data_IF_710472480806
#
_entry.id   IF_710472480806
#
_cell.length_a   1.000
_cell.length_b   1.000
_cell.length_c   1.000
_cell.angle_alpha   90.00
_cell.angle_beta   90.00
_cell.angle_gamma   90.00
#
_symmetry.space_group_name_H-M   'P 1'
#
loop_
_entity.id
_entity.type
_entity.pdbx_description
1 polymer ?
#
# COMPACT_ATOMS: atom_id res chain seq x y z
N UNK A 1 4.30 -7.30 -18.94
CA UNK A 1 3.55 -6.73 -17.81
C UNK A 1 4.17 -4.85 -18.01
N UNK A 2 2.96 -4.44 -17.73
CA UNK A 2 3.88 -2.88 -17.26
C UNK A 2 4.34 -2.27 -16.70
N UNK A 3 5.99 -2.42 -16.35
CA UNK A 3 6.67 -2.39 -15.42
C UNK A 3 6.26 -1.04 -14.65
N UNK A 4 6.09 -1.24 -13.22
CA UNK A 4 6.14 -0.35 -12.12
C UNK A 4 7.71 0.50 -11.83
N UNK A 5 8.97 0.22 -11.97
CA UNK A 5 9.58 0.83 -12.40
C UNK A 5 9.78 2.42 -13.37
N UNK A 6 10.31 3.11 -12.41
CA UNK A 6 10.34 4.14 -13.37
C UNK A 6 11.76 4.25 -14.03
N UNK A 7 11.27 4.94 -15.60
CA UNK A 7 12.66 5.10 -16.15
C UNK A 7 14.00 6.16 -15.35
N UNK A 8 15.31 5.98 -16.10
CA UNK A 8 16.29 6.37 -15.60
C UNK A 8 16.10 8.13 -15.58
N UNK A 9 15.17 8.37 -16.84
CA UNK A 9 15.28 9.96 -17.21
C UNK A 9 14.21 10.53 -15.38
N UNK A 10 13.03 10.00 -15.29
CA UNK A 10 12.15 10.31 -14.26
C UNK A 10 13.38 10.02 -12.75
N UNK A 11 13.74 9.31 -12.66
CA UNK A 11 14.67 8.65 -11.57
C UNK A 11 16.09 9.75 -11.24
N UNK A 12 16.78 10.26 -12.54
CA UNK A 12 17.21 11.40 -12.20
C UNK A 12 16.65 12.73 -12.19
N UNK A 13 15.78 12.66 -12.48
CA UNK A 13 14.24 14.35 -11.95
C UNK A 13 14.13 14.41 -10.86
N UNK A 14 13.99 13.09 -10.05
CA UNK A 14 13.63 13.33 -8.90
C UNK A 14 14.89 13.01 -7.92
N UNK A 15 15.94 12.79 -8.23
CA UNK A 15 17.36 12.29 -7.41
C UNK A 15 17.76 13.81 -7.18
N UNK A 16 17.88 14.64 -8.42
CA UNK A 16 18.85 15.70 -8.66
C UNK A 16 18.37 16.65 -9.34
N UNK A 17 17.72 16.48 -10.40
CA UNK A 17 16.74 17.39 -11.40
C UNK A 17 15.63 18.39 -11.05
N UNK A 18 14.49 18.36 -12.04
CA UNK A 18 13.48 19.30 -11.74
C UNK A 18 12.65 18.82 -10.96
N UNK A 19 12.21 17.82 -10.74
CA UNK A 19 11.13 16.90 -9.78
C UNK A 19 12.09 17.09 -8.46
N UNK A 20 13.43 17.38 -7.94
CA UNK A 20 13.81 16.92 -6.50
C UNK A 20 13.47 17.65 -5.68
N UNK A 21 12.79 18.89 -5.96
CA UNK A 21 12.23 19.90 -4.80
C UNK A 21 11.08 19.31 -4.33
N UNK A 22 9.92 18.28 -5.44
CA UNK A 22 8.75 17.57 -4.70
C UNK A 22 9.60 16.53 -4.43
N UNK A 23 10.63 16.05 -4.15
CA UNK A 23 11.12 14.55 -3.48
C UNK A 23 11.14 14.75 -2.20
N UNK A 24 12.02 16.23 -2.10
CA UNK A 24 12.30 16.72 -0.60
C UNK A 24 10.84 17.29 0.18
N UNK A 25 10.02 17.60 -0.69
CA UNK A 25 8.83 17.93 -0.01
C UNK A 25 8.32 16.61 0.78
N UNK A 26 8.02 15.55 -0.07
CA UNK A 26 7.59 14.49 0.24
C UNK A 26 8.36 14.12 1.56
N UNK A 27 9.83 13.79 1.89
CA UNK A 27 10.68 13.41 2.80
C UNK A 27 10.53 14.09 3.67
N UNK A 28 9.59 15.37 4.09
CA UNK A 28 9.26 16.10 5.03
C UNK A 28 7.82 16.27 5.41
N UNK A 29 6.54 15.94 4.36
CA UNK A 29 5.67 15.37 4.80
C UNK A 29 5.04 13.76 4.77
N UNK A 30 5.26 13.71 5.93
CA UNK A 30 5.18 12.13 6.04
C UNK A 30 3.60 11.59 6.03
N UNK A 31 2.76 12.76 5.47
CA UNK A 31 1.21 12.27 5.48
C UNK A 31 1.10 11.90 3.68
N UNK A 32 2.62 12.11 3.12
CA UNK A 32 2.43 11.59 2.01
C UNK A 32 2.96 10.38 1.44
N UNK A 33 2.37 9.99 -0.04
CA UNK A 33 3.18 9.19 0.09
C UNK A 33 3.46 8.69 -1.62
N UNK A 34 4.81 8.30 -2.30
CA UNK A 34 5.22 8.37 -3.53
C UNK A 34 5.18 7.27 -3.81
N UNK A 35 4.11 6.92 -5.05
CA UNK A 35 4.25 5.40 -5.96
C UNK A 35 4.74 5.16 -7.23
N UNK A 36 5.91 4.54 -7.46
CA UNK A 36 6.03 4.60 -8.64
C UNK A 36 5.38 3.69 -10.06
N UNK A 37 5.26 3.76 -11.04
CA UNK A 37 4.22 3.43 -12.27
C UNK A 37 4.70 3.95 -13.74
N UNK A 38 5.92 2.90 -13.74
CA UNK A 38 6.43 2.86 -14.71
C UNK A 38 7.12 4.48 -15.66
N UNK A 39 6.34 4.72 -16.59
CA UNK A 39 6.50 6.56 -17.00
C UNK A 39 5.60 7.87 -16.17
N UNK A 40 5.34 7.21 -15.15
CA UNK A 40 4.89 7.91 -13.90
C UNK A 40 5.14 7.95 -12.99
N UNK A 41 4.88 8.77 -11.95
CA UNK A 41 4.71 8.46 -10.39
C UNK A 41 3.71 9.09 -10.06
N UNK A 42 2.66 8.65 -8.83
CA UNK A 42 1.74 8.77 -8.61
C UNK A 42 2.31 9.57 -6.60
N UNK A 43 1.63 10.29 -6.59
CA UNK A 43 2.05 10.99 -4.89
C UNK A 43 0.64 10.83 -4.61
N UNK A 44 0.48 10.61 -3.45
CA UNK A 44 -1.28 10.02 -2.81
C UNK A 44 -0.84 11.02 -1.37
N UNK A 45 -2.22 11.45 -1.13
CA UNK A 45 -2.87 11.73 0.26
C UNK A 45 -3.68 11.02 0.83
N UNK A 46 -4.07 10.81 2.07
CA UNK A 46 -5.15 10.26 2.34
C UNK A 46 -6.15 9.65 1.26
N UNK A 47 -5.28 8.64 0.77
CA UNK A 47 -5.85 7.54 0.20
C UNK A 47 -6.29 7.95 -1.23
N UNK A 48 -6.28 9.32 -1.37
CA UNK A 48 -6.47 9.97 -2.80
C UNK A 48 -5.00 10.02 -3.70
N UNK A 49 -5.27 9.92 -5.02
CA UNK A 49 -3.94 10.68 -5.91
C UNK A 49 -3.79 12.37 -5.82
N UNK A 50 -3.16 12.81 -5.15
CA UNK A 50 -2.89 14.40 -5.04
C UNK A 50 -2.50 14.76 -6.36
N UNK A 51 -1.11 14.21 -6.47
CA UNK A 51 -0.63 14.42 -8.27
C UNK A 51 -0.02 13.15 -8.99
N UNK A 52 -0.21 13.03 -9.81
CA UNK A 52 0.25 12.83 -10.97
C UNK A 52 1.21 12.94 -11.57
N UNK A 53 2.70 12.59 -11.75
CA UNK A 53 3.85 13.48 -12.58
C UNK A 53 3.53 12.52 -13.63
N UNK A 54 3.92 12.92 -14.92
CA UNK A 54 4.05 11.80 -15.72
C UNK A 54 5.43 12.63 -17.30
N UNK A 55 5.95 11.72 -17.34
CA UNK A 55 7.15 12.26 -18.14
C UNK A 55 6.24 12.46 -19.91
N UNK A 56 6.96 13.15 -20.38
CA UNK A 56 5.92 13.91 -21.38
C UNK A 56 7.19 13.72 -23.15
N UNK A 57 7.04 13.51 -24.33
CA UNK A 57 7.94 13.15 -25.11
C UNK A 57 9.34 13.96 -25.67
N UNK A 58 8.82 15.38 -24.91
CA UNK A 58 9.77 16.61 -24.86
C UNK A 58 10.83 16.43 -23.94
N UNK A 59 10.94 15.35 -22.91
CA UNK A 59 12.18 15.39 -21.83
C UNK A 59 11.87 16.38 -21.04
N UNK A 60 10.22 16.72 -20.69
CA UNK A 60 9.43 17.23 -19.78
C UNK A 60 9.14 16.54 -19.07
N UNK A 61 8.27 16.98 -17.86
CA UNK A 61 7.37 16.09 -16.65
C UNK A 61 5.97 17.53 -17.04
N UNK A 62 4.92 16.75 -17.17
CA UNK A 62 3.46 17.11 -16.65
C UNK A 62 3.36 16.73 -14.90
N UNK A 63 2.78 17.71 -14.09
CA UNK A 63 2.03 17.38 -12.31
C UNK A 63 0.82 17.65 -13.23
N UNK A 64 -0.08 16.69 -12.70
CA UNK A 64 -1.80 16.39 -12.57
C UNK A 64 -2.50 16.79 -11.39
N UNK A 65 -3.31 17.66 -11.83
CA UNK A 65 -4.29 17.45 -9.84
C UNK A 65 -5.74 16.96 -10.30
N UNK A 66 -6.48 16.75 -9.85
CA UNK A 66 -7.69 16.00 -9.88
C UNK A 66 -8.67 17.35 -9.56
N UNK A 67 -9.11 18.21 -10.61
CA UNK A 67 -9.96 18.99 -9.87
C UNK A 67 -11.61 18.40 -9.72
N UNK A 68 -12.09 17.59 -9.43
CA UNK A 68 -12.64 17.25 -8.73
C UNK A 68 -12.95 17.38 -7.29
N UNK A 69 -11.84 17.27 -6.38
CA UNK A 69 -11.64 18.26 -5.52
C UNK A 69 -11.95 19.24 -5.33
N UNK A 70 -12.14 20.10 -6.27
CA UNK A 70 -12.06 21.46 -5.87
C UNK A 70 -14.25 21.90 -6.04
N UNK A 71 -14.50 20.27 -6.38
CA UNK A 71 -16.16 20.51 -6.77
C UNK A 71 -17.01 20.88 -4.78
N UNK A 72 -16.54 20.88 -4.00
CA UNK A 72 -17.24 20.96 -2.51
C UNK A 72 -17.29 22.95 -2.88
N UNK A 73 -18.73 23.20 -1.76
CA UNK A 73 -18.27 24.53 -1.55
C UNK A 73 -17.84 25.17 -0.96
N UNK A 74 -16.45 24.34 0.07
CA UNK A 74 -15.33 25.04 1.01
C UNK A 74 -14.58 25.35 -0.08
N UNK A 75 -14.25 24.17 -1.05
CA UNK A 75 -13.28 24.59 -1.77
C UNK A 75 -12.97 25.86 -2.94
N UNK A 76 -14.49 26.08 -2.93
CA UNK A 76 -14.79 27.25 -3.72
C UNK A 76 -14.19 28.87 -2.80
N UNK A 77 -14.50 28.37 -1.46
CA UNK A 77 -13.63 29.47 -0.84
C UNK A 77 -12.26 29.73 -0.80
N UNK A 78 -11.71 28.99 -1.25
CA UNK A 78 -9.86 29.18 -1.69
C UNK A 78 -9.78 29.42 -2.76
N UNK A 79 -8.29 29.69 -2.84
CA UNK A 79 -7.36 30.07 -4.02
C UNK A 79 -7.59 28.98 -5.32
N UNK A 80 -8.09 29.35 -6.81
CA UNK A 80 -8.35 28.40 -7.90
C UNK A 80 -7.36 27.74 -7.89
N UNK A 81 -7.12 26.34 -7.58
CA UNK A 81 -5.66 25.48 -7.69
C UNK A 81 -5.67 25.29 -9.46
N UNK A 82 -4.24 24.82 -10.09
CA UNK A 82 -4.40 24.49 -11.32
C UNK A 82 -4.59 23.26 -11.26
N UNK A 83 -5.50 22.52 -12.39
CA UNK A 83 -5.06 21.20 -12.60
C UNK A 83 -3.72 20.46 -12.94
N UNK A 84 -3.33 21.35 -13.50
CA UNK A 84 -1.86 21.23 -14.45
C UNK A 84 -0.56 22.01 -13.87
N UNK A 85 -0.07 22.32 -12.46
CA UNK A 85 0.30 23.33 -11.51
C UNK A 85 1.93 22.91 -12.11
N UNK A 86 2.93 23.77 -11.91
CA UNK A 86 4.10 23.75 -12.28
C UNK A 86 4.69 22.93 -10.64
N UNK A 87 5.87 22.59 -11.04
CA UNK A 87 6.76 21.93 -9.54
C UNK A 87 6.38 23.18 -8.51
N UNK A 88 6.92 24.40 -8.53
CA UNK A 88 7.26 25.27 -7.97
C UNK A 88 5.28 25.79 -7.53
N UNK A 89 4.83 25.73 -8.22
CA UNK A 89 3.01 25.86 -8.11
C UNK A 89 2.56 24.82 -7.06
N UNK A 90 2.97 23.43 -7.34
CA UNK A 90 2.28 22.61 -6.54
C UNK A 90 2.99 22.55 -4.85
N UNK A 91 4.28 22.80 -4.79
CA UNK A 91 5.29 22.99 -3.86
C UNK A 91 4.18 23.74 -3.07
N UNK A 92 4.21 25.43 -3.51
CA UNK A 92 4.08 26.48 -2.75
C UNK A 92 1.90 26.61 -2.49
N UNK A 93 1.69 26.00 -3.10
CA UNK A 93 0.01 25.44 -2.68
C UNK A 93 -0.37 24.25 -2.22
N UNK A 94 0.90 23.53 -2.03
CA UNK A 94 0.59 21.98 -1.27
C UNK A 94 -0.64 22.19 -0.08
N UNK A 95 -0.36 23.07 1.02
CA UNK A 95 -1.92 22.92 1.85
C UNK A 95 -3.17 22.63 1.10
N UNK A 96 -2.88 24.06 0.25
CA UNK A 96 -4.96 24.01 -0.59
C UNK A 96 -5.04 23.15 -1.08
N UNK A 97 -4.00 22.42 -2.01
CA UNK A 97 -4.31 21.52 -2.74
C UNK A 97 -4.95 20.46 -1.73
N UNK A 98 -4.33 19.96 -0.39
CA UNK A 98 -4.69 18.74 0.60
C UNK A 98 -5.99 19.29 1.19
N UNK A 99 -6.22 20.21 1.49
CA UNK A 99 -7.28 21.38 2.13
C UNK A 99 -8.42 21.05 0.87
N UNK A 100 -8.43 21.08 -0.13
CA UNK A 100 -9.37 20.68 -0.94
C UNK A 100 -9.95 19.08 -1.16
N UNK A 101 -8.91 18.47 -1.24
CA UNK A 101 -9.16 16.93 -0.91
C UNK A 101 -9.46 16.33 0.42
N UNK A 102 -9.02 17.17 1.54
CA UNK A 102 -9.72 17.54 2.72
C UNK A 102 -11.55 17.10 2.97
N UNK A 103 -11.73 18.34 2.19
CA UNK A 103 -13.00 18.62 1.64
C UNK A 103 -13.80 17.71 1.13
N UNK A 104 -12.91 17.33 0.07
CA UNK A 104 -13.65 16.31 -0.91
C UNK A 104 -13.77 14.77 0.16
N UNK A 105 -13.29 14.46 0.80
CA UNK A 105 -12.94 13.45 1.06
C UNK A 105 -13.79 13.32 2.71
N UNK A 106 -14.24 14.43 3.02
CA UNK A 106 -15.19 14.59 4.24
C UNK A 106 -16.72 13.33 3.70
N UNK A 107 -17.21 13.70 2.20
CA UNK A 107 -18.28 13.22 1.85
C UNK A 107 -17.32 11.98 1.14
N UNK A 108 -17.01 11.94 0.86
CA UNK A 108 -16.26 10.94 0.01
C UNK A 108 -14.94 9.88 0.45
N UNK A 109 -14.96 9.36 1.29
CA UNK A 109 -14.27 9.35 2.42
C UNK A 109 -13.24 8.16 2.03
N UNK A 110 -11.63 7.24 2.36
CA UNK A 110 -10.94 6.35 1.43
C UNK A 110 -10.34 5.80 2.45
N UNK A 111 -10.90 5.40 3.63
CA UNK A 111 -10.45 4.50 4.70
C UNK A 111 -9.29 3.57 4.83
N UNK A 112 -9.87 2.68 3.70
CA UNK A 112 -8.91 1.80 3.53
C UNK A 112 -7.78 2.22 2.80
N UNK A 113 -7.75 2.73 1.78
CA UNK A 113 -6.32 3.53 0.91
C UNK A 113 -5.64 4.27 1.85
N UNK A 114 -6.20 5.12 3.25
CA UNK A 114 -5.70 5.81 4.05
C UNK A 114 -4.77 4.89 4.84
N UNK A 115 -5.26 3.87 5.63
CA UNK A 115 -4.62 2.86 6.03
C UNK A 115 -3.59 1.96 5.62
N UNK A 116 -3.52 2.19 4.22
CA UNK A 116 -2.28 1.29 2.96
C UNK A 116 -1.33 2.64 3.44
N UNK A 117 -1.49 3.41 3.49
CA UNK A 117 -0.66 4.68 3.40
C UNK A 117 0.33 4.80 5.04
N UNK A 118 -0.96 4.68 5.76
CA UNK A 118 -0.32 4.17 7.19
C UNK A 118 0.51 2.87 7.53
N UNK A 119 0.59 1.94 6.97
CA UNK A 119 1.12 0.65 6.57
C UNK A 119 2.33 1.05 5.99
N UNK A 120 2.49 1.70 4.37
CA UNK A 120 3.92 1.96 3.91
C UNK A 120 4.35 3.08 4.82
N UNK A 121 3.58 3.97 5.65
CA UNK A 121 4.43 4.55 6.77
C UNK A 121 5.54 4.05 7.45
N UNK A 122 4.54 3.13 8.39
CA UNK A 122 5.75 2.66 9.37
C UNK A 122 6.62 1.34 8.91
N UNK A 123 6.39 0.63 7.50
CA UNK A 123 7.18 -0.26 7.18
C UNK A 123 8.17 0.12 6.08
N UNK A 124 8.22 1.77 5.96
CA UNK A 124 9.34 2.14 4.81
C UNK A 124 9.99 3.39 5.77
N UNK A 125 9.17 4.19 6.49
CA UNK A 125 9.28 5.52 6.35
C UNK A 125 9.64 6.20 7.88
N UNK A 126 10.04 5.31 8.96
CA UNK A 126 10.33 5.76 10.22
C UNK A 126 11.76 5.12 10.61
N UNK A 127 12.56 5.29 9.38
CA UNK A 127 14.07 5.07 10.28
C UNK A 127 13.93 3.71 10.55
N UNK A 128 14.81 3.45 11.77
CA UNK A 128 15.34 2.08 12.79
C UNK A 128 14.22 1.45 13.10
N UNK A 129 12.92 2.21 13.28
CA UNK A 129 11.63 1.63 13.38
C UNK A 129 11.32 0.88 12.03
N UNK A 130 11.06 1.35 11.30
CA UNK A 130 11.08 0.49 9.59
C UNK A 130 11.99 -0.67 9.31
N UNK A 131 12.68 -0.18 9.60
CA UNK A 131 14.23 -1.43 9.68
C UNK A 131 13.75 -2.28 9.77
N UNK A 132 13.56 -2.45 11.50
CA UNK A 132 12.72 -3.43 12.41
C UNK A 132 11.84 -4.33 11.95
N UNK A 133 10.92 -3.79 10.71
CA UNK A 133 10.07 -4.90 10.54
C UNK A 133 10.50 -5.67 9.56
N UNK A 134 9.71 -6.57 9.14
CA UNK A 134 10.08 -7.91 8.55
C UNK A 134 9.65 -7.59 7.19
N UNK A 135 8.50 -6.64 6.63
CA UNK A 135 8.40 -6.16 5.35
C UNK A 135 8.44 -4.82 5.04
N UNK A 136 8.78 -4.79 3.53
CA UNK A 136 8.65 -3.25 2.58
C UNK A 136 7.35 -3.47 1.84
N UNK A 137 6.92 -2.22 1.99
CA UNK A 137 5.65 -2.02 1.10
C UNK A 137 6.43 -1.41 -0.47
N UNK A 138 6.29 -2.08 -1.47
CA UNK A 138 6.91 -1.76 -2.45
C UNK A 138 5.75 -1.06 -3.63
N UNK A 139 4.45 -1.38 -3.60
CA UNK A 139 3.63 -0.69 -4.51
C UNK A 139 2.17 -1.11 -3.61
N UNK A 140 1.36 0.06 -3.60
CA UNK A 140 0.41 0.32 -3.12
C UNK A 140 -0.99 0.48 -4.30
N UNK A 141 -1.98 -0.12 -4.09
CA UNK A 141 -2.87 0.41 -5.73
C UNK A 141 -2.50 -0.59 -6.34
N UNK A 142 -1.81 -1.92 -6.54
CA UNK A 142 -1.83 -2.44 -8.08
C UNK A 142 -2.82 -2.45 -8.88
N UNK A 143 -2.67 -2.16 -9.58
CA UNK A 143 -3.33 -2.52 -10.80
C UNK A 143 -2.92 -2.61 -12.57
N UNK A 144 -3.09 -3.98 -13.03
CA UNK A 144 -2.71 -4.13 -14.43
C UNK A 144 -3.76 -4.50 -15.05
N UNK A 145 -4.09 -3.69 -16.20
CA UNK A 145 -5.09 -4.03 -17.41
C UNK A 145 -4.96 -5.14 -18.06
N UNK A 146 -3.99 -5.74 -18.11
CA UNK A 146 -3.17 -6.86 -19.21
C UNK A 146 -3.83 -8.37 -18.86
N UNK A 147 -3.74 -8.22 -17.58
CA UNK A 147 -3.96 -9.55 -16.71
C UNK A 147 -5.56 -9.30 -16.11
N UNK A 148 -5.98 -8.03 -16.06
CA UNK A 148 -6.92 -7.79 -15.14
C UNK A 148 -6.56 -8.12 -13.58
N UNK A 149 -5.18 -8.12 -13.16
CA UNK A 149 -4.80 -8.44 -11.83
C UNK A 149 -4.97 -7.16 -11.10
N UNK A 150 -5.34 -6.85 -9.47
CA UNK A 150 -5.71 -5.85 -8.66
C UNK A 150 -5.00 -6.17 -7.54
N UNK A 151 -4.37 -5.70 -6.20
CA UNK A 151 -3.79 -5.91 -5.37
C UNK A 151 -3.72 -4.81 -4.51
N UNK A 152 -4.29 -4.63 -3.05
CA UNK A 152 -3.87 -3.35 -2.40
C UNK A 152 -2.98 -2.75 -2.05
N UNK A 153 -1.89 -3.81 -1.46
CA UNK A 153 -0.23 -3.79 -1.60
C UNK A 153 0.48 -4.96 -2.09
N UNK A 154 1.87 -4.97 -2.28
CA UNK A 154 2.66 -5.88 -2.32
C UNK A 154 3.52 -5.34 -1.75
N UNK A 155 4.38 -6.52 -1.21
CA UNK A 155 5.26 -6.35 -0.68
C UNK A 155 6.91 -7.68 -0.58
N UNK A 156 7.79 -6.99 0.01
CA UNK A 156 9.04 -8.08 -0.35
C UNK A 156 9.05 -8.02 1.62
N UNK A 157 8.89 -9.69 1.85
CA UNK A 157 9.37 -9.90 2.84
C UNK A 157 10.67 -10.25 2.96
N UNK A 158 11.61 -9.16 3.99
CA UNK A 158 13.22 -9.32 3.98
C UNK A 158 13.35 -9.31 5.73
N UNK A 159 13.16 -10.80 5.95
CA UNK A 159 13.17 -10.91 7.81
C UNK A 159 14.17 -10.11 8.44
N UNK A 160 14.12 -9.16 9.68
CA UNK A 160 14.52 -8.16 10.25
C UNK A 160 15.97 -9.15 11.32
N UNK A 161 15.97 -10.16 11.25
CA UNK A 161 16.86 -11.31 11.70
C UNK A 161 18.62 -10.96 11.55
N UNK A 162 19.44 -11.19 11.72
CA UNK A 162 20.68 -11.60 11.51
C UNK A 162 21.14 -12.46 10.33
N UNK A 163 20.17 -13.02 10.37
CA UNK A 163 20.25 -14.66 9.44
C UNK A 163 19.45 -14.13 7.89
N UNK A 164 18.24 -13.44 8.08
CA UNK A 164 17.00 -13.01 7.32
C UNK A 164 18.21 -11.96 5.95
N UNK A 165 18.65 -10.97 6.78
CA UNK A 165 19.19 -10.00 5.62
C UNK A 165 20.89 -10.03 5.43
N UNK A 166 21.16 -11.50 5.54
CA UNK A 166 22.37 -11.85 5.00
C UNK A 166 22.83 -11.79 3.35
N UNK A 167 23.66 -11.16 2.78
CA UNK A 167 23.93 -11.41 1.59
C UNK A 167 23.25 -12.79 0.98
N UNK A 168 23.37 -12.52 0.07
CA UNK A 168 22.85 -14.18 -0.91
C UNK A 168 21.41 -14.63 -0.23
N UNK A 169 20.88 -14.14 0.83
CA UNK A 169 19.75 -14.48 1.18
C UNK A 169 18.76 -13.82 0.21
N UNK A 170 17.71 -14.78 -0.35
CA UNK A 170 16.62 -14.10 -1.32
C UNK A 170 15.58 -13.45 -0.30
N UNK A 171 14.63 -12.41 -0.89
CA UNK A 171 13.43 -12.16 0.06
C UNK A 171 12.59 -12.75 -0.79
N UNK A 172 11.27 -12.67 -0.21
CA UNK A 172 9.62 -13.84 -0.99
C UNK A 172 9.03 -11.93 -1.18
N UNK A 173 8.64 -12.46 -1.92
CA UNK A 173 7.01 -11.19 -2.40
C UNK A 173 5.74 -11.91 -1.64
N UNK A 174 4.92 -10.85 -1.00
CA UNK A 174 3.78 -11.15 -0.14
C UNK A 174 2.64 -9.85 -1.21
N UNK A 175 1.72 -10.70 -1.47
CA UNK A 175 0.78 -10.14 -1.77
C UNK A 175 -0.59 -9.63 -0.76
N UNK A 176 -0.84 -8.69 -0.90
CA UNK A 176 -1.83 -7.67 0.39
C UNK A 176 -3.23 -7.56 0.18
N UNK A 177 -3.61 -7.77 0.87
CA UNK A 177 -5.19 -7.35 0.30
C UNK A 177 -5.93 -7.06 1.66
N UNK A 178 -6.30 -5.55 1.71
CA UNK A 178 -6.92 -4.90 2.71
C UNK A 178 -8.37 -4.63 3.15
N UNK A 179 -9.16 -4.89 4.28
CA UNK A 179 -10.64 -5.07 4.51
C UNK A 179 -10.68 -3.98 5.58
N UNK A 180 -11.36 -2.38 5.45
CA UNK A 180 -11.85 -1.68 6.56
C UNK A 180 -13.29 -2.08 6.70
N UNK A 181 -13.21 -2.50 8.03
CA UNK A 181 -14.94 -2.49 8.64
C UNK A 181 -15.38 -3.92 8.63
N UNK A 182 -16.03 -4.44 9.20
CA UNK A 182 -16.49 -5.09 8.71
C UNK A 182 -17.94 -5.10 7.32
N UNK A 183 -18.06 -4.23 7.14
CA UNK A 183 -18.93 -3.93 5.71
C UNK A 183 -18.25 -4.04 4.66
N UNK A 184 -17.21 -4.30 4.11
CA UNK A 184 -15.99 -4.76 3.11
C UNK A 184 -15.65 -6.07 3.22
N UNK A 185 -15.97 -6.80 4.31
CA UNK A 185 -15.56 -8.49 4.34
C UNK A 185 -16.34 -9.41 3.27
N UNK A 186 -17.66 -9.03 2.94
CA UNK A 186 -18.92 -9.94 2.12
C UNK A 186 -19.12 -8.94 0.79
N UNK A 187 -19.47 -9.57 -0.34
CA UNK A 187 -20.00 -8.80 -1.14
C UNK A 187 -18.78 -9.02 -2.92
N UNK A 188 -19.23 -8.49 -3.90
CA UNK A 188 -18.64 -8.80 -5.16
C UNK A 188 -17.01 -8.32 -5.46
N UNK A 189 -16.88 -7.73 -4.00
CA UNK A 189 -15.19 -7.96 -3.86
C UNK A 189 -14.65 -8.67 -2.39
N UNK A 190 -15.56 -9.31 -1.88
CA UNK A 190 -15.17 -10.35 -0.96
C UNK A 190 -13.83 -10.97 -0.99
N UNK A 191 -13.42 -11.44 0.07
CA UNK A 191 -12.39 -12.15 0.66
C UNK A 191 -12.10 -13.14 -0.66
N UNK A 192 -13.04 -14.00 -0.83
CA UNK A 192 -13.03 -15.31 -1.59
C UNK A 192 -12.59 -14.77 -3.12
N UNK A 193 -12.91 -13.60 -3.51
CA UNK A 193 -12.76 -13.28 -5.13
C UNK A 193 -11.36 -12.82 -4.92
N UNK A 194 -10.61 -11.79 -4.37
CA UNK A 194 -9.32 -11.44 -4.34
C UNK A 194 -8.61 -13.02 -4.20
N UNK A 195 -8.77 -14.12 -3.18
CA UNK A 195 -7.86 -14.93 -3.27
C UNK A 195 -7.87 -15.86 -4.83
N UNK A 196 -8.92 -15.94 -5.38
CA UNK A 196 -8.95 -16.65 -6.75
C UNK A 196 -8.52 -15.96 -7.80
N UNK A 197 -8.60 -14.63 -7.62
CA UNK A 197 -7.56 -13.46 -8.28
C UNK A 197 -5.84 -13.41 -8.08
N UNK A 198 -5.76 -13.85 -7.13
CA UNK A 198 -4.72 -14.22 -6.61
C UNK A 198 -3.72 -15.58 -6.63
N UNK A 199 -4.88 -16.43 -6.70
CA UNK A 199 -4.03 -17.57 -7.30
C UNK A 199 -3.45 -17.82 -8.88
N UNK A 200 -4.51 -17.21 -9.31
CA UNK A 200 -4.48 -17.49 -10.80
C UNK A 200 -3.15 -15.97 -11.10
N UNK A 201 -3.27 -15.38 -10.61
CA UNK A 201 -1.93 -13.97 -11.02
C UNK A 201 -0.45 -14.82 -10.69
N UNK A 202 -0.42 -15.57 -9.16
CA UNK A 202 0.84 -16.20 -8.71
C UNK A 202 1.04 -17.81 -9.41
N UNK A 203 -0.17 -18.80 -9.79
CA UNK A 203 0.21 -19.05 -11.06
C UNK A 203 0.72 -19.49 -12.14
N UNK A 204 0.82 -18.01 -12.96
CA UNK A 204 1.42 -17.61 -13.82
C UNK A 204 2.72 -17.28 -13.81
N UNK A 205 3.33 -18.47 -13.56
CA UNK A 205 4.83 -18.56 -13.13
C UNK A 205 5.72 -17.33 -13.92
N UNK A 206 6.19 -17.58 -15.34
CA UNK A 206 6.43 -16.87 -16.59
C UNK A 206 6.40 -15.08 -15.87
N UNK A 207 5.02 -14.56 -16.22
CA UNK A 207 4.79 -13.20 -15.51
C UNK A 207 4.77 -12.93 -14.08
N UNK A 208 4.74 -13.97 -13.06
CA UNK A 208 5.53 -13.73 -11.46
C UNK A 208 6.70 -13.63 -11.57
N UNK A 209 7.58 -14.21 -12.13
CA UNK A 209 9.39 -13.92 -12.55
C UNK A 209 9.31 -12.57 -12.92
N UNK A 210 8.52 -12.29 -13.80
CA UNK A 210 9.10 -10.68 -14.53
C UNK A 210 8.11 -9.68 -13.14
N UNK A 211 7.09 -9.75 -12.61
CA UNK A 211 6.51 -8.77 -11.60
C UNK A 211 7.50 -9.11 -9.95
N UNK A 212 8.14 -10.14 -9.91
CA UNK A 212 9.29 -10.32 -8.84
C UNK A 212 10.56 -9.03 -9.50
N UNK A 213 10.88 -9.76 -10.73
CA UNK A 213 12.12 -8.95 -11.43
C UNK A 213 12.06 -7.10 -11.15
N UNK A 214 10.36 -6.83 -11.65
CA UNK A 214 9.66 -5.38 -11.30
C UNK A 214 10.03 -4.83 -10.04
N UNK A 215 9.10 -6.02 -9.28
CA UNK A 215 9.36 -5.56 -8.03
C UNK A 215 10.87 -5.03 -6.87
N UNK A 216 11.90 -6.13 -7.50
CA UNK A 216 12.82 -5.76 -6.82
C UNK A 216 13.45 -4.40 -7.84
N UNK A 217 13.74 -4.19 -8.78
CA UNK A 217 13.67 -3.04 -9.15
C UNK A 217 13.16 -1.80 -8.33
N UNK A 218 11.49 -1.61 -8.38
CA UNK A 218 11.01 -0.47 -7.42
C UNK A 218 11.73 -0.20 -6.19
N UNK A 219 11.82 -1.88 -5.86
CA UNK A 219 12.26 -1.25 -3.75
C UNK A 219 13.74 -0.82 -4.06
N UNK A 220 15.21 -1.02 -5.34
CA UNK A 220 16.08 -0.33 -5.27
C UNK A 220 15.66 1.25 -6.27
N UNK A 221 15.08 1.28 -6.49
CA UNK A 221 14.71 2.84 -7.21
C UNK A 221 13.97 3.60 -5.30
N UNK A 222 12.97 2.77 -4.71
CA UNK A 222 12.52 3.30 -3.88
C UNK A 222 13.51 3.80 -2.86
N UNK A 223 14.28 2.61 -2.22
CA UNK A 223 15.87 2.89 -1.60
C UNK A 223 16.60 4.10 -2.11
N UNK A 224 16.98 4.39 -3.57
CA UNK A 224 17.30 5.10 -3.67
C UNK A 224 17.04 6.82 -3.90
N UNK A 225 15.65 6.39 -3.93
CA UNK A 225 15.01 7.89 -3.75
C UNK A 225 14.62 8.63 -2.25
N UNK A 226 14.85 7.47 -1.09
CA UNK A 226 15.19 7.87 -0.18
C UNK A 226 13.01 7.66 0.71
N UNK A 227 12.66 7.05 0.13
CA UNK A 227 11.33 6.18 -0.20
C UNK A 227 11.27 4.90 0.83
N UNK A 228 12.22 4.01 0.75
CA UNK A 228 12.16 3.38 2.03
C UNK A 228 13.88 3.49 2.76
N UNK A 229 13.23 4.25 4.12
CA UNK A 229 14.59 4.55 5.11
C UNK A 229 15.23 3.02 5.65
N UNK A 230 16.87 3.54 5.87
CA UNK A 230 17.09 2.59 6.63
C UNK A 230 17.79 1.30 5.74
N UNK A 231 18.17 1.43 4.74
CA UNK A 231 18.32 0.60 3.97
C UNK A 231 19.91 1.11 3.09
N UNK A 232 20.71 0.45 3.45
CA UNK A 232 21.76 1.03 2.47
C UNK A 232 21.73 0.61 0.67
N UNK A 233 22.29 1.51 0.25
CA UNK A 233 22.18 1.34 -1.28
C UNK A 233 22.99 0.23 -1.71
N UNK A 234 23.99 -0.33 -1.36
CA UNK A 234 24.59 -1.76 -1.78
C UNK A 234 23.79 -2.51 -1.02
N UNK A 235 23.20 -2.84 -0.57
CA UNK A 235 22.01 -3.96 0.03
C UNK A 235 20.87 -3.81 -0.13
N UNK A 236 20.12 -4.51 -1.02
CA UNK A 236 19.41 -4.88 -1.96
C UNK A 236 18.94 -6.46 -2.17
N UNK A 237 17.91 -6.84 -1.28
CA UNK A 237 17.77 -8.64 -1.87
C UNK A 237 17.16 -9.03 -3.37
N UNK A 238 17.95 -10.25 -3.62
CA UNK A 238 16.99 -10.69 -4.98
C UNK A 238 15.31 -11.06 -4.72
N UNK A 239 14.49 -11.15 -5.38
CA UNK A 239 13.36 -10.96 -4.82
C UNK A 239 13.03 -12.58 -5.75
N UNK A 240 12.63 -13.95 -5.12
CA UNK A 240 12.39 -15.39 -5.06
C UNK A 240 11.07 -15.28 -5.68
N UNK A 241 10.79 -16.46 -6.48
CA UNK A 241 9.51 -16.94 -7.19
C UNK A 241 8.56 -17.92 -5.99
N UNK A 242 9.58 -18.65 -5.24
CA UNK A 242 9.55 -19.27 -4.15
C UNK A 242 8.68 -19.09 -3.15
N UNK A 243 7.40 -19.36 -2.55
CA UNK A 243 6.60 -19.37 -1.09
C UNK A 243 6.63 -17.81 -1.23
N UNK A 244 6.02 -17.32 -2.44
CA UNK A 244 4.60 -16.28 -2.03
C UNK A 244 3.93 -16.11 -1.00
N UNK A 245 3.63 -15.05 -0.56
CA UNK A 245 2.81 -15.29 1.08
C UNK A 245 1.16 -14.03 0.37
N UNK A 246 0.25 -14.49 0.78
CA UNK A 246 -1.03 -13.69 0.68
C UNK A 246 -1.57 -13.26 1.94
N UNK A 247 -1.60 -11.89 2.15
CA UNK A 247 -1.62 -11.62 3.65
C UNK A 247 -3.46 -10.65 3.67
N UNK A 248 -4.14 -11.05 4.22
CA UNK A 248 -4.92 -10.05 4.45
C UNK A 248 -4.93 -9.85 6.26
N UNK A 249 -5.64 -7.80 5.84
CA UNK A 249 -4.93 -7.21 7.01
C UNK A 249 -6.94 -6.88 7.38
N UNK A 250 -7.47 -7.09 8.04
CA UNK A 250 -8.61 -6.72 8.32
C UNK A 250 -8.97 -5.60 9.50
N UNK A 251 -8.34 -4.22 8.99
CA UNK A 251 -8.85 -2.94 9.86
C UNK A 251 -9.77 -2.94 10.69
N UNK A 252 -9.73 -2.57 11.29
CA UNK A 252 -11.62 -2.37 12.57
C UNK A 252 -12.50 -3.14 12.61
N UNK A 253 -12.02 -4.44 12.49
CA UNK A 253 -12.68 -5.12 12.59
C UNK A 253 -13.65 -5.25 14.11
N UNK A 254 -15.28 -5.90 14.04
CA UNK A 254 -15.57 -5.30 15.27
C UNK A 254 -15.72 -6.89 16.23
N UNK A 255 -15.32 -7.10 17.02
CA UNK A 255 -14.66 -8.79 17.74
C UNK A 255 -16.24 -9.45 17.82
N UNK A 256 -16.96 -8.69 18.78
CA UNK A 256 -18.10 -9.53 18.58
C UNK A 256 -19.16 -9.77 17.06
N UNK A 257 -18.56 -9.56 15.91
CA UNK A 257 -19.32 -9.83 14.44
C UNK A 257 -18.57 -11.08 13.83
N UNK A 258 -19.77 -11.95 13.51
CA UNK A 258 -19.27 -13.40 13.23
C UNK A 258 -18.85 -13.41 11.59
N UNK A 259 -19.07 -12.36 10.77
CA UNK A 259 -19.19 -12.27 9.16
C UNK A 259 -17.77 -12.46 9.14
N UNK A 260 -16.27 -12.08 9.94
CA UNK A 260 -14.91 -12.14 9.37
C UNK A 260 -15.06 -13.90 9.43
N UNK A 261 -15.43 -14.61 10.57
CA UNK A 261 -15.04 -16.13 10.74
C UNK A 261 -15.70 -16.81 9.90
N UNK A 262 -17.07 -16.61 9.77
CA UNK A 262 -17.78 -17.26 8.58
C UNK A 262 -16.87 -17.41 7.10
N UNK A 263 -16.50 -16.60 6.96
CA UNK A 263 -16.01 -15.86 5.64
C UNK A 263 -13.80 -16.50 5.35
N UNK A 264 -13.59 -15.95 6.78
CA UNK A 264 -12.47 -17.38 6.84
C UNK A 264 -13.05 -18.70 6.88
N UNK A 265 -14.09 -19.28 7.43
CA UNK A 265 -13.88 -20.52 7.16
C UNK A 265 -14.45 -21.39 6.08
N UNK A 266 -15.09 -20.43 4.66
CA UNK A 266 -15.10 -20.65 3.70
C UNK A 266 -13.89 -21.50 3.10
N UNK A 267 -12.84 -20.20 3.33
CA UNK A 267 -11.46 -20.13 2.25
C UNK A 267 -10.75 -21.78 3.15
N UNK A 268 -10.66 -22.28 4.12
CA UNK A 268 -10.31 -22.80 4.86
C UNK A 268 -10.33 -24.78 3.75
N UNK A 269 -11.74 -24.30 3.10
CA UNK A 269 -11.81 -25.42 2.57
C UNK A 269 -10.92 -25.39 0.95
N UNK A 270 -11.14 -24.31 0.29
CA UNK A 270 -9.78 -24.04 -0.82
C UNK A 270 -8.49 -24.86 -0.67
N UNK A 271 -8.27 -25.35 -2.05
CA UNK A 271 -6.98 -25.60 -2.14
C UNK A 271 -6.83 -24.92 -2.76
N UNK A 272 -5.11 -24.43 -2.07
CA UNK A 272 -4.36 -23.41 -2.26
C UNK A 272 -3.00 -23.54 -2.09
N UNK A 273 -2.05 -23.24 -2.88
CA UNK A 273 -0.91 -23.99 -3.21
C UNK A 273 0.35 -22.73 -2.63
N UNK A 274 -0.81 -21.51 -2.03
CA UNK A 274 0.49 -20.57 -1.98
C UNK A 274 0.06 -20.50 -0.01
N UNK A 275 1.20 -19.78 0.46
CA UNK A 275 1.19 -19.39 1.89
C UNK A 275 0.25 -18.62 2.45
N UNK A 276 -1.00 -18.39 2.80
CA UNK A 276 -2.48 -17.63 3.15
C UNK A 276 -1.89 -17.36 4.55
N UNK A 277 -1.75 -15.72 4.99
CA UNK A 277 -1.68 -15.28 6.22
C UNK A 277 -2.55 -14.36 6.38
N UNK A 278 -3.16 -14.40 7.93
CA UNK A 278 -3.38 -13.21 8.47
C UNK A 278 -3.02 -12.31 9.35
N UNK A 279 -2.89 -10.77 9.30
CA UNK A 279 -1.91 -9.99 9.83
C UNK A 279 -2.72 -9.67 11.12
N UNK A 280 -2.03 -10.10 12.08
CA UNK A 280 -2.86 -9.16 13.69
C UNK A 280 -1.35 -8.28 14.33
N UNK A 281 -2.11 -6.95 14.65
CA UNK A 281 -1.15 -6.23 15.37
C UNK A 281 -0.40 -6.47 16.36
N UNK A 282 1.00 -5.94 16.42
CA UNK A 282 1.85 -5.64 17.23
C UNK A 282 1.56 -5.05 18.40
N UNK A 283 0.82 -4.57 18.89
CA UNK A 283 0.85 -4.52 20.23
C UNK A 283 -0.21 -3.17 20.31
N UNK A 284 -0.62 -2.61 18.63
CA UNK A 284 -1.26 -1.60 18.39
C UNK A 284 -0.46 -0.63 17.50
N UNK A 285 0.45 -1.25 16.74
CA UNK A 285 1.35 -0.69 15.51
C UNK A 285 0.65 -1.56 14.20
N UNK A 286 0.97 -0.68 13.10
CA UNK A 286 1.05 -0.96 11.56
C UNK A 286 2.26 -1.75 11.20
N UNK A 287 3.46 -1.54 11.99
CA UNK A 287 4.53 -2.58 11.71
C UNK A 287 4.37 -3.79 11.26
N UNK A 288 4.97 -3.96 10.27
CA UNK A 288 4.63 -5.89 9.86
C UNK A 288 5.47 -7.00 10.24
N UNK A 289 5.34 -7.68 10.58
CA UNK A 289 6.20 -8.81 11.05
C UNK A 289 5.86 -10.06 11.06
N UNK A 290 6.71 -10.99 11.10
CA UNK A 290 6.08 -12.40 10.35
C UNK A 290 6.12 -13.27 11.35
N UNK A 291 6.38 -12.97 12.90
CA UNK A 291 5.80 -13.31 13.99
C UNK A 291 4.19 -13.04 14.23
N UNK A 292 3.44 -12.20 13.80
CA UNK A 292 2.26 -11.53 13.45
C UNK A 292 1.43 -12.46 12.50
N UNK A 293 2.41 -13.07 12.33
CA UNK A 293 1.09 -13.76 10.52
C UNK A 293 0.91 -15.08 11.42
N UNK A 294 -0.86 -15.25 10.96
CA UNK A 294 -1.57 -16.31 11.71
C UNK A 294 -1.66 -17.07 10.40
N UNK A 295 -1.99 -18.42 10.17
CA UNK A 295 -2.29 -19.25 9.33
C UNK A 295 -3.88 -19.07 9.60
N UNK A 296 -4.35 -20.01 8.65
CA UNK A 296 -5.75 -19.85 8.79
C UNK A 296 -6.18 -20.78 10.01
N UNK A 297 -5.68 -21.32 10.60
CA UNK A 297 -6.10 -22.36 11.61
C UNK A 297 -5.98 -21.42 13.15
N UNK A 298 -4.51 -21.23 13.43
CA UNK A 298 -4.32 -19.83 14.61
C UNK A 298 -5.28 -18.16 14.41
N UNK A 299 -5.47 -17.98 13.00
CA UNK A 299 -6.78 -17.21 13.01
C UNK A 299 -7.83 -17.25 13.45
N UNK A 300 -8.32 -18.74 12.96
CA UNK A 300 -9.80 -19.09 13.50
C UNK A 300 -10.14 -19.18 15.41
N UNK A 301 -8.88 -20.01 15.41
CA UNK A 301 -8.90 -19.76 17.20
C UNK A 301 -8.72 -18.75 17.66
N UNK A 302 -7.85 -17.66 16.80
CA UNK A 302 -7.81 -16.40 17.87
C UNK A 302 -9.38 -15.72 17.66
N UNK A 303 -9.91 -15.78 16.61
CA UNK A 303 -11.72 -15.44 16.52
C UNK A 303 -12.90 -16.35 17.33
N UNK A 304 -12.39 -17.00 17.96
CA UNK A 304 -13.20 -17.96 18.86
C UNK A 304 -12.66 -17.55 20.37
N UNK A 305 -12.14 -17.07 20.14
CA UNK A 305 -11.54 -16.48 21.86
C UNK A 305 -13.34 -15.20 22.43
N UNK A 306 -13.82 -16.10 23.29
CA UNK A 306 -15.09 -15.30 23.52
C UNK A 306 -15.13 -13.86 23.47
N UNK A 307 -16.35 -13.54 22.88
CA UNK A 307 -16.43 -12.09 23.00
C UNK A 307 -16.76 -11.74 24.82
N UNK A 308 -15.97 -10.94 24.89
CA UNK A 308 -16.82 -9.67 26.97
C UNK A 308 -17.92 -10.00 26.43
N UNK A 309 -18.53 -10.44 27.22
CA UNK A 309 -20.07 -10.48 27.49
C UNK A 309 -20.15 -9.01 27.18
N UNK A 310 -20.96 -8.84 26.48
CA UNK A 310 -21.41 -7.22 26.30
C UNK A 310 -22.76 -6.74 26.87
N UNK A 311 -22.84 -5.51 27.70
CA UNK A 311 -23.44 -5.48 28.14
C UNK A 311 -24.94 -5.11 27.66
N UNK A 312 -25.78 -5.59 28.29
CA UNK A 312 -27.28 -5.23 27.20
C UNK A 312 -27.25 -3.50 26.89
N UNK A 313 -27.69 -3.60 25.25
CA UNK A 313 -27.51 -2.33 24.79
C UNK A 313 -28.74 -1.27 25.91
N UNK A 314 -28.25 -0.34 26.34
CA UNK A 314 -29.33 0.71 26.72
C UNK A 314 -30.31 1.43 24.98
N UNK A 315 -31.21 1.04 25.38
CA UNK A 315 -32.24 1.20 24.64
C UNK A 315 -32.31 3.09 25.15
N UNK A 316 -31.88 3.47 23.85
CA UNK A 316 -32.11 4.62 23.85
C UNK A 316 -33.52 5.48 23.62
N UNK A 317 -34.29 5.67 25.00
CA UNK A 317 -35.17 6.49 24.44
C UNK A 317 -34.94 8.00 25.17
N UNK A 318 -34.53 8.47 23.75
CA UNK A 318 -35.33 9.96 23.55
C UNK A 318 -35.43 9.80 21.80
#
# INVERSE_FOLDING_TARGET
MKDRQISQKMLQALQSGVLHPLLELIHHDQTLDMELRGNSVNIYYRGGSLFTLKEESSNSFSIFFNSKYCNTILAKLYPKLSSTPSVDEAIQNLPFYKQAMDFWFSNHPKLEREIQQEIVTENNNHGNISYGTDYYIVDIEYANSENNSRFDMVAIKWPSTSNGRQDGKEATLALIELKYGDGSIKGDAGVEKHLQDSDTFLSASEKFSDFCSDMAQVFKQKCKLGLINGIKEDRHPTITTNNPELIFIFANHKPASQKLKEEVKKLRSQCIQWNIYYATASAMGYGLYANQMKDIDKFLKALDQEPIKTAPSIKENL
#
